data_IF_382559545169
#
_entry.id   IF_382559545169
#
_cell.length_a   1.000
_cell.length_b   1.000
_cell.length_c   1.000
_cell.angle_alpha   90.00
_cell.angle_beta   90.00
_cell.angle_gamma   90.00
#
_symmetry.space_group_name_H-M   'P 1'
#
loop_
_entity.id
_entity.type
_entity.pdbx_description
1 polymer ?
#
# COMPACT_ATOMS: atom_id res chain seq x y z
N UNK A 1 -10.21 -11.30 -42.95
CA UNK A 1 -10.13 -10.12 -41.47
C UNK A 1 -9.94 -8.80 -41.82
N UNK A 2 -10.45 -8.11 -42.00
CA UNK A 2 -10.08 -6.30 -42.12
C UNK A 2 -9.68 -5.98 -41.12
N UNK A 3 -8.07 -4.95 -41.44
CA UNK A 3 -7.58 -4.06 -40.63
C UNK A 3 -8.02 -3.66 -39.25
N UNK A 4 -9.40 -3.22 -39.55
CA UNK A 4 -10.32 -2.49 -38.78
C UNK A 4 -10.64 -3.36 -37.37
N UNK A 5 -10.96 -4.32 -38.08
CA UNK A 5 -11.29 -5.96 -36.72
C UNK A 5 -10.30 -6.19 -36.25
N UNK A 6 -9.35 -6.43 -36.57
CA UNK A 6 -7.87 -6.56 -35.88
C UNK A 6 -7.71 -5.54 -34.61
N UNK A 7 -8.03 -4.73 -35.24
CA UNK A 7 -7.59 -3.03 -34.13
C UNK A 7 -8.66 -3.12 -33.16
N UNK A 8 -10.01 -3.23 -33.15
CA UNK A 8 -10.57 -3.31 -32.79
C UNK A 8 -10.77 -5.00 -31.85
N UNK A 9 -10.13 -5.51 -32.00
CA UNK A 9 -9.80 -6.61 -31.01
C UNK A 9 -8.51 -6.80 -29.72
N UNK A 10 -7.75 -6.16 -30.41
CA UNK A 10 -6.35 -5.44 -29.89
C UNK A 10 -7.19 -4.85 -28.49
N UNK A 11 -7.66 -3.60 -29.16
CA UNK A 11 -8.34 -2.13 -28.54
C UNK A 11 -9.41 -3.39 -27.30
N UNK A 12 -9.84 -3.90 -27.36
CA UNK A 12 -11.00 -4.74 -26.44
C UNK A 12 -10.11 -5.50 -25.34
N UNK A 13 -8.87 -5.87 -26.01
CA UNK A 13 -7.81 -7.20 -24.99
C UNK A 13 -7.35 -6.23 -24.21
N UNK A 14 -7.00 -5.04 -24.65
CA UNK A 14 -5.93 -4.20 -23.87
C UNK A 14 -7.27 -3.36 -22.78
N UNK A 15 -8.05 -3.24 -22.77
CA UNK A 15 -9.22 -2.56 -22.52
C UNK A 15 -9.59 -3.79 -21.09
N UNK A 16 -9.61 -4.76 -21.99
CA UNK A 16 -9.78 -6.03 -20.74
C UNK A 16 -8.87 -6.34 -19.36
N UNK A 17 -7.63 -6.35 -20.36
CA UNK A 17 -6.44 -6.42 -19.24
C UNK A 17 -6.51 -5.07 -18.32
N UNK A 18 -6.46 -3.82 -18.93
CA UNK A 18 -6.12 -2.75 -17.85
C UNK A 18 -7.24 -2.82 -16.80
N UNK A 19 -8.56 -3.28 -17.26
CA UNK A 19 -9.54 -3.44 -16.22
C UNK A 19 -9.18 -4.14 -15.08
N UNK A 20 -8.46 -5.46 -15.61
CA UNK A 20 -7.84 -6.30 -14.40
C UNK A 20 -6.68 -6.34 -13.52
N UNK A 21 -5.98 -4.96 -14.18
CA UNK A 21 -5.15 -4.08 -13.46
C UNK A 21 -5.18 -3.03 -12.67
N UNK A 22 -6.27 -2.24 -12.88
CA UNK A 22 -7.05 -1.23 -12.68
C UNK A 22 -7.61 -1.62 -10.58
N UNK A 23 -8.28 -3.14 -10.87
CA UNK A 23 -8.85 -3.98 -10.05
C UNK A 23 -7.76 -4.74 -9.27
N UNK A 24 -6.96 -4.86 -9.40
CA UNK A 24 -5.71 -5.45 -8.47
C UNK A 24 -5.13 -4.57 -7.96
N UNK A 25 -5.14 -3.17 -8.12
CA UNK A 25 -4.51 -1.96 -7.47
C UNK A 25 -5.27 -1.39 -6.41
N UNK A 26 -6.57 -1.08 -6.97
CA UNK A 26 -7.89 -0.92 -6.28
C UNK A 26 -7.93 -1.37 -5.07
N UNK A 27 -7.97 -2.74 -5.17
CA UNK A 27 -7.75 -3.77 -3.89
C UNK A 27 -6.88 -4.28 -2.55
N UNK A 28 -5.31 -3.99 -4.03
CA UNK A 28 -4.27 -3.71 -2.77
C UNK A 28 -4.19 -2.10 -1.99
N UNK A 29 -4.99 -1.05 -2.71
CA UNK A 29 -5.02 0.23 -2.09
C UNK A 29 -6.25 0.25 -0.65
N UNK A 30 -7.23 -0.26 -1.69
CA UNK A 30 -8.55 -0.03 0.18
C UNK A 30 -8.79 -1.33 -0.14
N UNK A 31 -8.44 -2.12 -0.04
CA UNK A 31 -8.85 -3.23 0.44
C UNK A 31 -9.77 -4.22 0.04
N UNK A 32 -9.86 -5.50 0.24
CA UNK A 32 -11.11 -6.41 -0.83
C UNK A 32 -11.22 -7.52 0.04
N UNK A 33 -11.72 -7.28 1.32
CA UNK A 33 -11.86 -8.47 3.11
C UNK A 33 -10.75 -8.44 3.73
N UNK A 34 -9.73 -8.02 3.04
CA UNK A 34 -8.46 -7.90 4.10
C UNK A 34 -7.82 -5.95 4.45
N UNK A 35 -7.13 -5.61 5.17
CA UNK A 35 -6.98 -4.40 5.62
C UNK A 35 -6.26 -3.59 3.87
N UNK A 36 -6.13 -2.92 3.27
CA UNK A 36 -5.77 -2.75 2.12
C UNK A 36 -4.58 -1.71 2.32
N UNK A 37 -3.65 -1.10 1.83
CA UNK A 37 -2.59 -0.20 2.53
C UNK A 37 -3.22 1.45 3.15
N UNK A 38 -3.75 1.34 2.36
CA UNK A 38 -4.56 3.05 2.87
C UNK A 38 -5.17 2.75 4.65
N UNK A 39 -5.60 1.08 4.62
CA UNK A 39 -6.04 0.65 6.11
C UNK A 39 -4.55 1.00 7.29
N UNK A 40 -3.81 -0.28 6.52
CA UNK A 40 -2.77 -0.49 7.16
C UNK A 40 -1.73 0.60 7.72
N UNK A 41 -1.26 2.02 6.97
CA UNK A 41 -1.10 3.19 7.25
C UNK A 41 -2.00 3.64 8.14
N UNK A 42 -3.16 4.51 8.17
CA UNK A 42 -4.09 4.50 9.20
C UNK A 42 -3.57 3.74 10.47
N UNK A 43 -3.57 2.25 10.28
CA UNK A 43 -3.42 1.84 12.03
C UNK A 43 -2.00 1.63 12.77
N UNK A 44 -1.24 2.14 11.72
CA UNK A 44 0.44 2.18 11.55
C UNK A 44 0.49 3.61 12.21
N UNK A 45 -0.23 4.67 11.94
CA UNK A 45 -0.31 5.96 12.62
C UNK A 45 -0.82 6.00 13.17
N UNK A 46 -2.04 5.48 14.19
CA UNK A 46 -2.79 5.32 15.07
C UNK A 46 -1.87 4.61 15.97
N UNK A 47 -1.32 3.54 15.63
CA UNK A 47 -0.38 2.78 16.48
C UNK A 47 1.11 3.75 17.38
N UNK A 48 1.69 4.15 16.50
CA UNK A 48 2.56 5.96 16.83
C UNK A 48 2.07 6.78 17.57
N UNK A 49 1.25 7.00 17.23
CA UNK A 49 0.42 8.17 17.96
C UNK A 49 0.09 7.42 19.78
N UNK A 50 -0.90 6.41 19.72
CA UNK A 50 -0.73 5.88 21.03
C UNK A 50 0.49 5.22 21.33
N UNK A 51 1.67 5.10 21.04
CA UNK A 51 2.87 4.99 21.67
C UNK A 51 3.29 6.35 22.11
N UNK A 52 3.03 7.48 21.04
CA UNK A 52 3.67 8.48 21.41
C UNK A 52 2.84 9.32 22.41
N UNK A 53 1.61 9.30 22.55
CA UNK A 53 1.41 9.08 24.11
C UNK A 53 1.12 8.66 25.31
N UNK A 54 1.88 7.41 25.22
CA UNK A 54 2.40 6.86 25.85
C UNK A 54 3.69 6.60 26.42
N UNK A 55 4.69 7.37 25.40
CA UNK A 55 5.88 7.41 25.86
C UNK A 55 6.17 9.28 25.92
N UNK A 56 5.65 9.67 25.88
CA UNK A 56 5.32 11.18 26.37
C UNK A 56 5.21 11.31 27.79
N UNK A 57 4.22 10.48 28.63
CA UNK A 57 4.07 10.54 29.96
C UNK A 57 4.93 9.33 30.46
N UNK A 58 6.51 9.08 29.72
CA UNK A 58 7.60 7.86 30.20
C UNK A 58 8.90 8.54 30.06
N UNK A 59 9.23 9.92 29.31
CA UNK A 59 10.14 10.55 29.10
C UNK A 59 11.24 9.86 28.45
N UNK A 60 10.98 9.00 27.40
CA UNK A 60 12.42 8.31 27.14
C UNK A 60 12.00 8.13 25.75
N UNK A 61 12.89 9.32 24.76
CA UNK A 61 12.76 9.48 23.50
C UNK A 61 13.15 8.89 22.86
N UNK A 62 14.75 8.01 23.20
CA UNK A 62 15.62 7.35 22.15
C UNK A 62 15.02 5.71 22.07
N UNK A 63 14.24 5.31 22.18
CA UNK A 63 13.41 4.24 21.80
C UNK A 63 12.70 4.74 20.69
N UNK A 64 11.73 5.67 20.57
CA UNK A 64 11.27 5.75 19.43
C UNK A 64 11.75 6.25 18.45
N UNK A 65 13.46 6.65 18.21
CA UNK A 65 14.11 6.67 17.22
C UNK A 65 14.57 5.74 16.19
N UNK A 66 14.97 4.50 17.12
CA UNK A 66 14.82 3.10 17.06
C UNK A 66 13.98 2.45 16.34
N UNK A 67 12.32 2.61 16.84
CA UNK A 67 11.54 1.68 16.43
C UNK A 67 10.89 2.19 15.24
N UNK A 68 11.31 3.41 14.87
CA UNK A 68 10.85 4.59 13.69
C UNK A 68 11.71 4.05 12.51
N UNK A 69 13.14 4.02 12.84
CA UNK A 69 14.14 3.27 12.31
C UNK A 69 13.92 2.34 11.63
N UNK A 70 13.48 1.06 12.28
CA UNK A 70 13.29 0.10 11.94
C UNK A 70 12.28 -0.39 11.24
N UNK A 71 10.99 0.58 11.34
CA UNK A 71 9.93 0.11 10.51
C UNK A 71 10.36 1.30 9.24
N UNK A 72 11.28 2.05 8.86
CA UNK A 72 11.26 2.40 7.50
C UNK A 72 12.50 2.05 6.67
N UNK A 73 13.41 1.02 7.59
CA UNK A 73 14.23 0.31 6.95
C UNK A 73 13.45 -0.86 6.29
N UNK A 74 12.54 -1.57 7.22
CA UNK A 74 11.49 -3.02 7.09
C UNK A 74 10.81 -2.37 5.35
N UNK A 75 9.78 -1.22 5.50
CA UNK A 75 9.28 -0.89 4.52
C UNK A 75 10.08 -0.64 3.29
N UNK A 76 11.57 0.02 2.85
CA UNK A 76 12.27 0.07 2.17
C UNK A 76 12.54 -1.44 1.51
N UNK A 77 13.47 -2.10 2.68
CA UNK A 77 13.61 -3.70 2.44
C UNK A 77 12.31 -4.41 1.71
N UNK A 78 11.17 -4.01 2.40
CA UNK A 78 10.20 -5.08 1.03
C UNK A 78 9.70 -4.43 -0.09
N UNK A 79 10.69 -3.05 -0.32
CA UNK A 79 10.10 -2.81 -2.07
C UNK A 79 11.21 -2.68 -3.11
N UNK A 80 12.79 -3.40 -2.09
CA UNK A 80 13.61 -3.69 -3.03
C UNK A 80 14.03 -5.25 -3.46
N UNK A 81 13.32 -5.93 -2.57
CA UNK A 81 12.82 -7.92 -2.38
C UNK A 81 11.59 -7.75 -3.20
#
# INVERSE_FOLDING_TARGET
MNDLEIRLTELETLTRENNKTLWKIHSKIFGNGEPGLVTQLALLTQSVQAHHQTEAKRGNDWKWVITTGIAIAAVVVAIYK
#
